data_IF_750557632870
#
_entry.id   IF_750557632870
#
_cell.length_a   1.000
_cell.length_b   1.000
_cell.length_c   1.000
_cell.angle_alpha   90.00
_cell.angle_beta   90.00
_cell.angle_gamma   90.00
#
_symmetry.space_group_name_H-M   'P 1'
#
loop_
_entity.id
_entity.type
_entity.pdbx_description
1 polymer ?
#
# COMPACT_ATOMS: atom_id res chain seq x y z
N UNK A 1 9.49 -82.85 -11.14
CA UNK A 1 8.32 -82.02 -11.19
C UNK A 1 8.74 -80.85 -10.77
N UNK A 2 9.33 -79.73 -11.46
CA UNK A 2 9.83 -78.53 -11.17
C UNK A 2 9.10 -77.53 -11.20
N UNK A 3 8.65 -76.36 -9.67
CA UNK A 3 7.90 -75.57 -9.77
C UNK A 3 8.43 -74.25 -9.99
N UNK A 4 8.68 -73.87 -11.16
CA UNK A 4 9.14 -72.48 -11.16
C UNK A 4 8.08 -71.45 -10.73
N UNK A 5 8.88 -70.92 -9.65
CA UNK A 5 8.05 -69.30 -9.08
C UNK A 5 9.11 -67.96 -9.83
N UNK A 6 7.97 -67.48 -10.39
CA UNK A 6 8.34 -66.27 -11.27
C UNK A 6 7.89 -64.88 -9.95
N UNK A 7 8.90 -64.40 -9.56
CA UNK A 7 8.84 -62.89 -8.52
C UNK A 7 8.73 -62.00 -9.30
N UNK A 8 7.34 -61.25 -9.39
CA UNK A 8 7.63 -60.58 -9.94
C UNK A 8 7.88 -58.85 -9.19
N UNK A 9 9.44 -58.35 -9.04
CA UNK A 9 9.24 -57.02 -8.65
C UNK A 9 8.83 -56.32 -8.61
N UNK A 10 7.75 -55.33 -7.82
CA UNK A 10 6.87 -54.40 -8.52
C UNK A 10 7.99 -53.04 -8.31
N UNK A 11 8.79 -52.39 -8.85
CA UNK A 11 8.94 -51.23 -9.08
C UNK A 11 7.89 -49.97 -8.73
N UNK A 12 7.45 -50.30 -7.57
CA UNK A 12 6.59 -48.38 -7.35
C UNK A 12 7.75 -47.16 -7.58
N UNK A 13 7.35 -46.43 -8.49
CA UNK A 13 8.26 -45.49 -9.07
C UNK A 13 7.53 -44.42 -8.29
N UNK A 14 7.06 -44.05 -6.79
CA UNK A 14 6.71 -42.87 -5.94
C UNK A 14 6.93 -41.05 -7.08
N UNK A 15 6.37 -40.72 -7.97
CA UNK A 15 6.74 -39.52 -7.98
C UNK A 15 6.29 -38.61 -7.07
N UNK A 16 6.90 -38.30 -6.91
CA UNK A 16 6.69 -37.37 -5.93
C UNK A 16 6.17 -35.76 -6.47
N UNK A 17 4.84 -35.41 -6.91
CA UNK A 17 4.93 -34.47 -7.20
C UNK A 17 5.25 -33.53 -6.33
N UNK A 18 6.29 -32.85 -5.82
CA UNK A 18 6.34 -31.52 -5.28
C UNK A 18 5.46 -30.62 -5.27
N UNK A 19 4.16 -30.07 -4.74
CA UNK A 19 3.85 -28.68 -5.28
C UNK A 19 5.06 -27.94 -4.43
N UNK A 20 5.84 -27.48 -5.62
CA UNK A 20 7.01 -26.29 -4.91
C UNK A 20 5.61 -24.88 -4.96
N UNK A 21 5.09 -25.37 -3.68
CA UNK A 21 4.57 -23.37 -3.41
C UNK A 21 5.68 -22.69 -3.33
N UNK A 22 5.87 -21.84 -4.85
CA UNK A 22 6.43 -20.70 -5.10
C UNK A 22 6.04 -19.61 -4.07
N UNK A 23 6.83 -19.55 -3.17
CA UNK A 23 6.51 -18.36 -2.17
C UNK A 23 7.21 -17.45 -3.26
N UNK A 24 7.16 -16.66 -4.19
CA UNK A 24 7.16 -15.48 -4.65
C UNK A 24 7.47 -14.68 -3.61
N UNK A 25 7.89 -15.11 -2.99
CA UNK A 25 8.96 -13.69 -2.41
C UNK A 25 8.89 -12.28 -3.04
N UNK A 26 7.75 -12.07 -3.19
CA UNK A 26 7.47 -10.31 -3.41
C UNK A 26 8.09 -9.72 -2.60
N UNK A 27 9.33 -9.42 -3.58
CA UNK A 27 10.72 -8.55 -3.23
C UNK A 27 10.22 -7.23 -3.29
N UNK A 28 9.35 -6.69 -1.30
CA UNK A 28 9.13 -6.14 -0.75
C UNK A 28 10.10 -4.33 -2.25
N UNK A 29 9.38 -4.03 -2.82
CA UNK A 29 10.07 -2.37 -3.21
C UNK A 29 10.37 -1.69 -2.01
N UNK A 30 11.65 -0.72 -2.64
CA UNK A 30 11.53 0.70 -1.14
C UNK A 30 10.61 1.42 -1.65
N UNK A 31 10.23 1.64 -0.17
CA UNK A 31 9.18 2.94 -0.23
C UNK A 31 9.92 3.93 -1.17
N UNK A 32 11.35 4.73 -0.77
CA UNK A 32 12.19 5.48 -1.45
C UNK A 32 11.61 5.60 -3.01
N UNK A 33 11.31 6.56 -3.78
CA UNK A 33 10.99 7.08 -4.92
C UNK A 33 9.56 7.91 -5.17
N UNK A 34 9.50 8.07 -6.26
CA UNK A 34 8.09 9.47 -6.14
C UNK A 34 7.05 8.76 -6.50
N UNK A 35 5.67 8.86 -6.12
CA UNK A 35 4.53 8.42 -5.81
C UNK A 35 3.44 8.98 -6.05
N UNK A 36 2.71 8.66 -7.44
CA UNK A 36 1.37 9.43 -7.86
C UNK A 36 0.03 8.93 -7.21
N UNK A 37 -0.71 10.24 -6.48
CA UNK A 37 -2.02 9.27 -5.93
C UNK A 37 -2.88 8.94 -6.70
N UNK A 38 -3.54 8.26 -6.92
CA UNK A 38 -4.66 7.70 -7.91
C UNK A 38 -6.15 8.00 -7.01
N UNK A 39 -6.22 7.10 -6.44
CA UNK A 39 -7.84 6.90 -5.32
C UNK A 39 -7.44 6.62 -4.00
N UNK A 40 -8.61 7.13 -3.53
CA UNK A 40 -8.63 6.60 -2.00
C UNK A 40 -9.55 6.03 -1.73
N UNK A 41 -9.62 5.33 -0.60
CA UNK A 41 -10.97 4.76 0.05
C UNK A 41 -11.15 5.04 1.80
N UNK A 42 -12.37 5.54 2.13
CA UNK A 42 -12.82 6.09 2.98
C UNK A 42 -13.73 4.98 3.70
N UNK A 43 -12.76 4.27 4.80
CA UNK A 43 -13.84 3.15 5.05
C UNK A 43 -14.32 3.72 6.92
N UNK A 44 -15.11 3.32 6.90
CA UNK A 44 -15.90 4.06 8.54
C UNK A 44 -16.73 2.47 9.10
N UNK A 45 -16.41 2.59 10.67
CA UNK A 45 -16.60 1.31 11.34
C UNK A 45 -17.54 1.55 12.21
N UNK A 46 -18.59 1.84 12.72
CA UNK A 46 -19.50 2.20 13.68
C UNK A 46 -19.56 0.79 14.51
N UNK A 47 -19.38 0.90 15.76
CA UNK A 47 -19.28 -0.28 16.92
C UNK A 47 -20.78 -0.66 16.56
N UNK A 48 -21.14 -2.40 16.46
CA UNK A 48 -22.06 -2.80 15.92
C UNK A 48 -22.62 -2.72 14.76
N UNK A 49 -22.13 -2.07 14.04
CA UNK A 49 -22.50 -1.63 12.20
C UNK A 49 -21.34 -2.39 11.41
N UNK A 50 -22.10 -2.87 10.09
CA UNK A 50 -20.77 -3.28 9.20
C UNK A 50 -20.51 -2.11 8.85
N UNK A 51 -18.66 -2.47 8.35
CA UNK A 51 -18.06 -1.27 7.90
C UNK A 51 -18.89 -0.63 6.18
N UNK A 52 -18.96 0.10 6.00
CA UNK A 52 -19.03 1.14 4.78
C UNK A 52 -17.68 1.93 4.41
N UNK A 53 -17.88 1.16 3.09
CA UNK A 53 -16.34 2.08 2.67
C UNK A 53 -16.92 3.21 1.56
N UNK A 54 -16.14 4.62 0.96
CA UNK A 54 -16.57 5.19 -0.08
C UNK A 54 -14.97 5.19 -1.18
N UNK A 55 -15.50 4.83 -1.93
CA UNK A 55 -14.14 5.10 -2.84
C UNK A 55 -14.14 6.40 -3.82
N UNK A 56 -13.22 7.41 -3.46
CA UNK A 56 -12.77 8.00 -4.30
C UNK A 56 -11.71 8.40 -5.70
N UNK A 57 -12.56 8.64 -6.59
CA UNK A 57 -11.56 8.34 -7.72
C UNK A 57 -10.55 10.24 -7.99
N UNK A 58 -9.77 10.35 -8.12
CA UNK A 58 -8.84 11.26 -8.43
C UNK A 58 -9.11 11.56 -9.61
N UNK A 59 -9.56 13.48 -9.30
CA UNK A 59 -9.77 13.84 -11.10
C UNK A 59 -8.16 14.06 -11.77
N UNK A 60 -8.03 14.09 -12.89
CA UNK A 60 -6.80 14.53 -13.76
C UNK A 60 -5.77 15.90 -13.43
N UNK A 61 -6.22 16.93 -12.20
CA UNK A 61 -5.40 17.32 -11.59
C UNK A 61 -5.24 17.11 -9.98
N UNK A 62 -5.71 16.34 -9.45
CA UNK A 62 -5.29 15.32 -8.05
C UNK A 62 -4.57 14.70 -8.72
N UNK A 63 -4.10 14.10 -9.56
CA UNK A 63 -3.25 12.97 -9.80
C UNK A 63 -2.12 13.68 -10.42
N UNK A 64 -1.90 14.90 -10.12
CA UNK A 64 -0.69 15.55 -11.09
C UNK A 64 0.16 16.08 -9.67
N UNK A 65 -0.61 15.50 -8.40
CA UNK A 65 -0.07 15.66 -6.78
C UNK A 65 1.41 14.49 -6.89
N UNK A 66 2.42 14.72 -6.41
CA UNK A 66 3.57 13.97 -5.44
C UNK A 66 3.50 13.41 -4.69
N UNK A 67 3.68 12.96 -4.02
CA UNK A 67 4.69 12.16 -3.10
C UNK A 67 6.21 11.51 -3.41
N UNK A 68 6.76 12.15 -1.85
CA UNK A 68 8.60 12.18 -2.88
C UNK A 68 9.01 11.43 -1.32
N UNK A 69 9.41 10.32 -1.04
CA UNK A 69 10.26 9.68 -0.03
C UNK A 69 11.56 9.57 -0.44
N UNK A 70 12.88 9.83 -0.22
CA UNK A 70 14.20 10.57 0.19
C UNK A 70 14.56 9.19 0.63
N UNK A 71 16.12 8.68 0.24
CA UNK A 71 16.48 7.82 1.03
C UNK A 71 17.25 7.92 2.41
N UNK A 72 17.19 9.43 2.56
CA UNK A 72 17.70 10.21 4.02
C UNK A 72 16.28 10.49 5.11
N UNK A 73 15.44 9.80 4.74
CA UNK A 73 14.40 10.08 5.71
C UNK A 73 13.77 11.35 5.70
N UNK A 74 13.97 12.36 4.77
CA UNK A 74 13.15 13.29 4.27
C UNK A 74 11.99 12.84 3.24
N UNK A 75 10.99 13.70 3.25
CA UNK A 75 10.22 13.99 1.44
C UNK A 75 9.28 14.97 1.65
N UNK A 76 8.52 15.03 0.52
CA UNK A 76 7.82 16.02 0.17
C UNK A 76 6.69 15.74 -0.15
N UNK A 77 5.75 16.15 0.13
CA UNK A 77 4.22 16.10 -0.74
C UNK A 77 3.64 17.37 -1.61
N UNK A 78 3.68 16.83 -2.91
CA UNK A 78 3.23 18.41 -3.41
C UNK A 78 1.75 18.08 -4.51
N UNK A 79 0.59 18.83 -3.42
CA UNK A 79 -0.71 18.33 -3.90
C UNK A 79 -1.55 19.21 -5.10
N UNK A 80 -2.02 18.97 -6.42
CA UNK A 80 -2.38 19.48 -7.15
C UNK A 80 -3.95 19.26 -6.88
N UNK A 81 -5.11 20.27 -6.87
CA UNK A 81 -6.15 20.23 -7.01
C UNK A 81 -7.02 20.76 -7.89
N UNK A 82 -8.38 20.99 -8.28
CA UNK A 82 -9.11 21.63 -9.14
C UNK A 82 -9.40 22.65 -9.02
N UNK A 83 -9.01 24.13 -9.82
CA UNK A 83 -9.40 25.16 -9.99
C UNK A 83 -11.01 25.77 -9.69
N UNK A 84 -11.40 26.67 -9.19
CA UNK A 84 -12.79 27.03 -9.25
C UNK A 84 -12.96 27.59 -11.28
N UNK A 85 -11.81 27.52 -12.11
CA UNK A 85 -11.70 27.62 -13.71
C UNK A 85 -11.94 26.23 -13.91
N UNK A 86 -12.86 25.72 -14.29
CA UNK A 86 -13.03 24.68 -15.18
C UNK A 86 -12.11 24.03 -16.53
N UNK A 87 -11.41 22.61 -16.32
CA UNK A 87 -10.34 22.42 -16.94
C UNK A 87 -8.82 22.99 -16.31
N UNK A 88 -9.02 23.96 -15.24
CA UNK A 88 -7.84 24.08 -15.07
C UNK A 88 -6.89 23.39 -13.46
N UNK A 89 -6.28 23.37 -13.04
CA UNK A 89 -5.65 22.65 -12.09
C UNK A 89 -4.68 23.79 -11.07
N UNK A 90 -4.57 23.62 -9.87
CA UNK A 90 -4.66 24.59 -8.82
C UNK A 90 -3.41 24.12 -7.63
N UNK A 91 -1.95 24.12 -7.71
CA UNK A 91 -1.35 23.45 -6.92
C UNK A 91 -0.89 24.39 -6.23
N UNK A 92 -1.39 22.94 -4.85
CA UNK A 92 -0.95 24.19 -3.22
C UNK A 92 0.53 23.61 -2.92
N UNK A 93 0.65 24.43 -1.67
CA UNK A 93 2.36 24.85 -1.09
C UNK A 93 2.73 23.23 -0.76
N UNK A 94 3.68 23.19 -1.35
CA UNK A 94 4.36 21.58 -1.21
C UNK A 94 4.30 21.90 0.57
N UNK A 95 4.65 20.66 0.97
CA UNK A 95 4.76 20.13 2.42
C UNK A 95 5.72 19.33 2.71
N UNK A 96 6.69 19.36 3.19
CA UNK A 96 7.93 18.83 3.58
C UNK A 96 7.77 18.14 4.51
N UNK A 97 8.18 16.83 4.94
CA UNK A 97 7.85 16.04 5.80
C UNK A 97 9.49 14.81 6.91
N UNK A 98 9.52 14.53 7.38
CA UNK A 98 10.52 13.25 7.61
C UNK A 98 9.81 12.30 7.93
N UNK A 99 10.31 11.02 7.96
CA UNK A 99 9.57 10.09 7.72
C UNK A 99 10.64 8.81 8.30
N UNK A 100 9.85 7.78 9.06
CA UNK A 100 10.32 6.42 9.13
C UNK A 100 9.54 5.23 8.63
N UNK A 101 10.29 4.39 8.24
CA UNK A 101 9.61 3.02 7.72
C UNK A 101 9.81 2.10 8.83
N UNK A 102 8.99 0.70 9.21
CA UNK A 102 9.08 0.01 9.66
C UNK A 102 8.57 -0.75 8.78
N UNK A 103 9.52 -1.65 8.40
CA UNK A 103 9.73 -2.61 7.76
C UNK A 103 8.71 -4.21 7.79
N UNK A 104 9.02 -4.40 9.05
CA UNK A 104 8.64 -5.55 10.16
C UNK A 104 7.00 -5.51 10.60
N UNK A 105 6.63 -4.20 10.77
CA UNK A 105 5.67 -3.75 11.40
C UNK A 105 4.61 -3.19 10.16
N UNK A 106 5.10 -3.06 8.55
CA UNK A 106 4.86 -2.63 7.91
C UNK A 106 3.86 -1.26 7.89
N UNK A 107 4.80 -0.05 8.60
CA UNK A 107 3.87 0.99 9.28
C UNK A 107 5.36 2.36 9.02
N UNK A 108 4.60 3.20 8.44
CA UNK A 108 5.10 4.74 7.96
C UNK A 108 4.57 5.49 8.87
N UNK A 109 5.71 6.43 9.95
CA UNK A 109 5.53 7.48 10.46
C UNK A 109 6.05 8.54 9.89
N UNK A 110 4.99 9.58 9.60
CA UNK A 110 5.20 11.02 8.75
C UNK A 110 5.18 12.12 10.02
N UNK A 111 5.99 12.87 9.91
CA UNK A 111 5.99 14.44 10.54
C UNK A 111 6.39 15.88 9.71
N UNK A 112 4.91 15.94 9.45
CA UNK A 112 4.87 16.84 8.51
C UNK A 112 5.52 18.89 9.34
N UNK A 113 6.24 19.22 8.59
CA UNK A 113 6.93 20.51 8.99
C UNK A 113 5.85 21.59 9.54
N UNK A 114 5.31 22.04 10.73
CA UNK A 114 4.81 22.78 11.28
C UNK A 114 3.21 22.00 12.21
N UNK A 115 3.02 21.18 12.13
CA UNK A 115 2.23 19.61 12.69
C UNK A 115 3.31 19.23 13.23
N UNK A 116 2.42 19.09 15.03
CA UNK A 116 2.50 18.33 16.10
C UNK A 116 2.94 16.88 15.99
N UNK A 117 1.50 16.87 15.64
CA UNK A 117 1.40 15.49 15.63
C UNK A 117 1.84 14.79 14.58
N UNK A 118 2.38 13.20 14.53
CA UNK A 118 2.85 12.57 13.55
C UNK A 118 1.22 11.41 12.84
N UNK A 119 1.69 11.92 11.54
CA UNK A 119 0.75 10.67 10.81
C UNK A 119 1.54 9.32 11.02
N UNK A 120 0.44 8.73 11.78
CA UNK A 120 1.11 7.14 11.45
C UNK A 120 -0.04 6.30 10.53
N UNK A 121 1.10 5.44 9.35
CA UNK A 121 0.24 4.87 8.69
C UNK A 121 0.56 3.60 8.42
N UNK A 122 -0.18 2.79 7.79
CA UNK A 122 0.03 1.20 7.30
C UNK A 122 0.66 0.86 6.33
N UNK A 123 0.83 0.44 5.63
CA UNK A 123 1.78 0.01 4.31
C UNK A 123 1.05 -1.17 4.37
N UNK A 124 -0.14 -1.30 3.50
CA UNK A 124 -1.01 -2.33 3.18
C UNK A 124 -0.28 -3.27 1.65
N UNK A 125 0.08 -2.54 1.14
CA UNK A 125 1.09 -2.97 -0.39
C UNK A 125 1.88 -2.16 -0.29
N UNK A 126 3.73 -2.52 -0.82
CA UNK A 126 4.39 -1.73 -1.46
C UNK A 126 5.09 -2.96 -2.17
N UNK A 127 4.72 -2.51 -3.60
CA UNK A 127 5.97 -3.38 -4.98
C UNK A 127 6.41 -2.65 -5.58
N UNK A 128 6.96 -3.05 -6.92
CA UNK A 128 7.79 -2.00 -7.48
C UNK A 128 6.61 -0.92 -8.48
N UNK A 129 5.73 -1.08 -8.80
CA UNK A 129 4.66 0.21 -9.03
C UNK A 129 3.67 0.70 -7.94
N UNK A 130 2.52 -0.24 -7.37
CA UNK A 130 1.87 0.50 -6.43
C UNK A 130 2.56 0.28 -4.63
N UNK A 131 2.10 1.55 -4.16
CA UNK A 131 1.91 1.91 -2.60
C UNK A 131 0.73 2.28 -2.02
N UNK A 132 0.09 1.36 -1.03
CA UNK A 132 -1.06 1.69 -0.29
C UNK A 132 -0.79 1.97 1.00
N UNK A 133 -1.07 3.41 1.15
CA UNK A 133 -1.10 3.85 2.53
C UNK A 133 -2.26 3.90 3.43
N UNK A 134 -2.96 3.11 4.30
CA UNK A 134 -3.76 3.62 5.17
C UNK A 134 -3.75 3.72 6.33
N UNK A 135 -4.47 5.69 6.94
CA UNK A 135 -3.83 6.39 7.50
C UNK A 135 -5.58 6.32 8.46
N UNK A 136 -5.25 6.32 9.94
CA UNK A 136 -6.47 6.50 10.66
C UNK A 136 -6.38 7.94 11.25
N UNK A 137 -8.04 7.88 10.37
CA UNK A 137 -8.59 9.62 10.87
C UNK A 137 -9.31 9.55 12.29
N UNK A 138 -8.69 10.71 12.91
CA UNK A 138 -9.59 10.68 14.35
C UNK A 138 -11.11 11.43 14.12
N UNK A 139 -11.88 10.47 14.33
CA UNK A 139 -13.20 11.07 14.80
C UNK A 139 -13.69 11.77 15.95
N UNK A 140 -14.49 12.28 16.29
CA UNK A 140 -15.16 12.76 17.73
C UNK A 140 -16.08 12.15 18.16
N UNK A 141 -16.18 11.17 17.67
CA UNK A 141 -17.96 10.14 18.50
C UNK A 141 -16.41 8.91 18.51
N UNK A 142 -16.14 8.58 19.99
CA UNK A 142 -15.52 7.47 19.96
C UNK A 142 -15.88 5.97 19.78
N UNK A 143 -17.48 5.84 19.42
CA UNK A 143 -17.70 4.59 18.45
C UNK A 143 -17.77 4.14 17.24
N UNK A 144 -16.80 5.49 16.39
CA UNK A 144 -16.63 5.32 14.92
C UNK A 144 -14.90 5.84 14.68
N UNK A 145 -14.91 4.47 14.16
CA UNK A 145 -13.01 3.90 13.89
C UNK A 145 -13.17 4.20 12.25
N UNK A 146 -12.68 5.31 11.83
CA UNK A 146 -12.07 5.80 10.42
C UNK A 146 -11.22 5.58 9.72
N UNK A 147 -11.15 4.92 8.95
CA UNK A 147 -9.83 4.55 7.67
C UNK A 147 -9.73 5.78 6.52
N UNK A 148 -8.48 6.24 5.79
CA UNK A 148 -8.25 6.49 4.87
C UNK A 148 -7.56 5.96 3.89
N UNK A 149 -7.47 4.97 3.07
CA UNK A 149 -6.72 4.15 2.49
C UNK A 149 -5.97 4.95 0.98
N UNK A 150 -4.89 5.58 1.00
CA UNK A 150 -4.97 6.01 -0.07
C UNK A 150 -4.02 5.16 -1.30
N UNK A 151 -4.02 5.25 -2.68
CA UNK A 151 -3.57 4.06 -3.37
C UNK A 151 -2.49 5.17 -4.51
N UNK A 152 -1.30 4.61 -4.39
CA UNK A 152 -0.39 5.76 -5.22
C UNK A 152 0.16 4.36 -6.39
N UNK A 153 0.44 5.51 -7.49
CA UNK A 153 1.57 4.35 -8.45
C UNK A 153 2.46 5.24 -8.41
N UNK A 154 3.96 4.16 -8.41
CA UNK A 154 4.72 4.61 -8.82
C UNK A 154 5.92 5.19 -10.25
N UNK A 155 6.18 6.64 -9.74
CA UNK A 155 6.51 7.39 -11.19
C UNK A 155 8.36 6.52 -11.59
N UNK A 156 8.59 6.63 -12.27
CA UNK A 156 9.68 6.05 -12.84
C UNK A 156 10.57 7.01 -12.62
N UNK A 157 11.69 7.21 -12.34
CA UNK A 157 12.85 8.21 -12.33
C UNK A 157 13.73 8.10 -13.72
#
# INVERSE_FOLDING_TARGET
MKKLALLFAGLSLFVATGCSSSNDDVMEAPLVGVWQPTKEVVTTVKTGADPVSDAITYTDCQKQSRWKFNSDGSGKRSDVGDSATPGQCSPQPDKNFTYTYDKSGKSVQMKFQGIVEPVNAKVATLNATTLNLAVREETQDPTVYKTRTYTFTRIPQ
#
